data_IF_666562739190
#
_entry.id   IF_666562739190
#
_cell.length_a   1.000
_cell.length_b   1.000
_cell.length_c   1.000
_cell.angle_alpha   90.00
_cell.angle_beta   90.00
_cell.angle_gamma   90.00
#
_symmetry.space_group_name_H-M   'P 1'
#
loop_
_entity.id
_entity.type
_entity.pdbx_description
1 polymer ?
#
# COMPACT_ATOMS: atom_id res chain seq x y z
N UNK A 1 5.08 13.49 -11.01
CA UNK A 1 3.29 13.67 -10.96
C UNK A 1 2.89 14.62 -9.80
N UNK A 2 1.69 15.88 -9.96
CA UNK A 2 1.21 16.28 -8.38
C UNK A 2 1.23 15.30 -7.66
N UNK A 3 0.99 15.65 -5.68
CA UNK A 3 0.74 14.79 -4.87
C UNK A 3 -1.11 14.84 -5.29
N UNK A 4 -2.17 15.72 -5.59
CA UNK A 4 -3.11 15.19 -5.77
C UNK A 4 -3.27 14.33 -7.08
N UNK A 5 -2.86 14.38 -8.28
CA UNK A 5 -2.46 13.33 -8.79
C UNK A 5 -2.22 12.26 -8.78
N UNK A 6 -1.32 12.22 -7.29
CA UNK A 6 -1.08 10.89 -6.78
C UNK A 6 -2.21 10.08 -5.83
N UNK A 7 -2.20 11.20 -4.94
CA UNK A 7 -3.79 10.75 -4.14
C UNK A 7 -4.77 9.78 -5.14
N UNK A 8 -4.84 10.83 -6.19
CA UNK A 8 -6.32 10.24 -6.68
C UNK A 8 -6.35 9.13 -7.67
N UNK A 9 -5.22 8.85 -8.05
CA UNK A 9 -4.46 7.54 -8.94
C UNK A 9 -4.49 6.50 -7.93
N UNK A 10 -3.81 7.13 -6.45
CA UNK A 10 -3.53 5.44 -5.76
C UNK A 10 -5.00 5.49 -4.97
N UNK A 11 -6.10 6.13 -4.54
CA UNK A 11 -7.12 6.36 -4.63
C UNK A 11 -7.91 4.84 -5.17
N UNK A 12 -7.83 5.16 -6.64
CA UNK A 12 -8.38 4.72 -8.18
C UNK A 12 -7.82 2.98 -7.69
N UNK A 13 -6.83 2.94 -7.31
CA UNK A 13 -5.66 1.55 -7.60
C UNK A 13 -6.62 0.90 -6.49
N UNK A 14 -6.86 1.16 -5.32
CA UNK A 14 -7.33 1.03 -3.43
C UNK A 14 -8.63 0.36 -3.94
N UNK A 15 -9.41 1.19 -4.59
CA UNK A 15 -10.79 0.65 -5.34
C UNK A 15 -11.00 -0.08 -5.53
N UNK A 16 -9.78 -0.49 -7.18
CA UNK A 16 -10.08 -1.22 -8.03
C UNK A 16 -9.86 -2.97 -6.81
N UNK A 17 -8.95 -2.39 -5.84
CA UNK A 17 -8.58 -3.95 -4.84
C UNK A 17 -10.04 -4.14 -4.42
N UNK A 18 -10.69 -3.12 -3.77
CA UNK A 18 -11.80 -3.49 -3.18
C UNK A 18 -13.11 -4.18 -4.12
N UNK A 19 -13.07 -3.83 -5.55
CA UNK A 19 -14.17 -4.41 -6.28
C UNK A 19 -13.42 -5.75 -7.38
N UNK A 20 -12.24 -6.39 -6.69
CA UNK A 20 -11.53 -7.34 -7.18
C UNK A 20 -11.38 -7.44 -8.78
N UNK A 21 -10.97 -5.92 -9.23
CA UNK A 21 -11.06 -5.81 -10.61
C UNK A 21 -9.18 -5.50 -10.89
N UNK A 22 -8.60 -5.60 -9.40
CA UNK A 22 -7.43 -5.58 -9.52
C UNK A 22 -6.98 -6.80 -8.14
N UNK A 23 -6.40 -7.73 -8.57
CA UNK A 23 -5.33 -8.53 -7.61
C UNK A 23 -3.96 -8.17 -7.03
N UNK A 24 -3.80 -8.13 -5.65
CA UNK A 24 -2.79 -8.07 -4.86
C UNK A 24 -1.55 -9.01 -4.48
N UNK A 25 -0.20 -9.10 -4.80
CA UNK A 25 0.67 -10.34 -4.39
C UNK A 25 1.78 -10.14 -3.41
N UNK A 26 2.14 -10.69 -2.69
CA UNK A 26 2.80 -10.48 -1.47
C UNK A 26 4.53 -10.70 -2.34
N UNK A 27 4.80 -9.79 -2.86
CA UNK A 27 6.50 -9.73 -3.43
C UNK A 27 7.64 -9.92 -2.66
N UNK A 28 7.87 -8.91 -1.58
CA UNK A 28 8.75 -9.45 -0.33
C UNK A 28 8.55 -8.91 0.82
N UNK A 29 8.91 -8.99 1.76
CA UNK A 29 9.20 -8.50 3.33
C UNK A 29 8.68 -10.27 4.46
N UNK A 30 8.85 -9.63 5.65
CA UNK A 30 8.24 -10.61 6.60
C UNK A 30 7.27 -9.22 7.21
N UNK A 31 6.42 -9.36 7.20
CA UNK A 31 5.24 -9.15 8.16
C UNK A 31 5.66 -9.12 9.64
N UNK A 32 6.10 -10.07 10.27
CA UNK A 32 6.66 -10.18 11.76
C UNK A 32 7.74 -8.85 11.57
N UNK A 33 8.79 -8.70 10.80
CA UNK A 33 9.84 -7.69 10.50
C UNK A 33 9.57 -6.22 9.95
N UNK A 34 8.22 -5.97 10.38
CA UNK A 34 6.99 -4.66 9.78
C UNK A 34 7.76 -4.16 8.48
N UNK A 35 8.11 -4.64 6.78
CA UNK A 35 7.90 -4.00 6.09
C UNK A 35 7.52 -5.47 4.85
N UNK A 36 6.68 -5.12 4.43
CA UNK A 36 5.74 -5.64 3.84
C UNK A 36 5.49 -5.32 2.16
N UNK A 37 6.11 -6.03 1.00
CA UNK A 37 5.66 -5.00 -0.33
C UNK A 37 5.00 -5.90 -1.04
N UNK A 38 3.63 -5.05 -1.44
CA UNK A 38 3.10 -5.66 -2.55
C UNK A 38 3.04 -5.38 -4.11
N UNK A 39 3.11 -6.27 -4.60
CA UNK A 39 2.61 -6.27 -6.04
C UNK A 39 0.84 -5.78 -6.78
N UNK A 40 0.07 -5.25 -7.30
CA UNK A 40 -0.42 -5.05 -7.80
C UNK A 40 -1.11 -5.26 -9.43
N UNK A 41 -2.07 -6.19 -9.78
CA UNK A 41 -2.05 -6.23 -11.23
C UNK A 41 -1.72 -4.93 -12.14
N UNK A 42 -2.00 -4.06 -11.34
CA UNK A 42 -1.91 -2.54 -12.37
C UNK A 42 -0.35 -2.75 -12.32
N UNK A 43 0.24 -3.24 -11.88
CA UNK A 43 1.22 -2.73 -11.68
C UNK A 43 2.30 -1.87 -10.89
N UNK A 44 1.51 -1.65 -9.80
CA UNK A 44 1.50 -0.79 -8.62
C UNK A 44 2.32 -1.65 -7.46
N UNK A 45 3.18 -0.69 -6.64
CA UNK A 45 3.65 -1.44 -5.43
C UNK A 45 3.40 -0.58 -4.25
N UNK A 46 2.91 -1.44 -3.39
CA UNK A 46 2.30 -0.74 -2.33
C UNK A 46 2.98 -1.53 -0.54
N UNK A 47 4.01 -0.63 0.33
CA UNK A 47 4.55 -0.75 1.38
C UNK A 47 4.31 -0.48 2.14
N UNK A 48 3.93 -1.98 2.64
CA UNK A 48 2.61 -1.96 4.35
C UNK A 48 4.06 -1.95 5.23
N UNK A 49 3.97 -1.14 6.42
CA UNK A 49 4.83 -1.44 7.75
C UNK A 49 3.72 -1.97 8.37
N UNK A 50 4.60 -2.62 9.78
CA UNK A 50 3.61 -3.64 10.35
C UNK A 50 5.02 -3.42 11.46
N UNK A 51 4.28 -3.02 13.02
CA UNK A 51 4.65 -2.77 14.11
C UNK A 51 4.98 -4.22 15.08
N UNK A 52 4.07 -5.20 14.23
CA UNK A 52 3.42 -6.86 14.58
C UNK A 52 2.95 -6.46 16.14
N UNK A 53 2.27 -5.36 16.87
CA UNK A 53 1.45 -5.11 18.12
C UNK A 53 0.28 -4.49 17.40
N UNK A 54 0.45 -3.46 16.66
CA UNK A 54 -0.71 -2.74 16.35
C UNK A 54 -0.93 -1.78 14.91
N UNK A 55 -1.27 -2.29 14.04
CA UNK A 55 -1.43 -1.50 12.84
C UNK A 55 -0.54 -1.87 11.82
N UNK A 56 -1.24 -2.24 10.41
CA UNK A 56 -0.54 -2.46 9.51
C UNK A 56 -1.16 -0.94 8.36
N UNK A 57 -0.29 0.36 8.53
CA UNK A 57 -0.04 1.51 7.29
C UNK A 57 0.69 1.45 6.10
N UNK A 58 -0.11 1.93 4.89
CA UNK A 58 0.15 2.12 3.77
C UNK A 58 1.70 2.77 4.00
N UNK A 59 2.90 2.47 4.36
CA UNK A 59 4.01 3.42 3.85
C UNK A 59 4.66 3.88 3.04
N UNK A 60 4.44 3.46 1.96
CA UNK A 60 4.78 4.25 0.51
C UNK A 60 3.94 2.97 -0.48
N UNK A 61 3.47 4.50 -1.78
CA UNK A 61 2.86 3.50 -2.80
C UNK A 61 3.87 4.06 -3.92
N UNK A 62 3.89 3.25 -5.21
CA UNK A 62 4.63 3.76 -6.55
C UNK A 62 4.13 3.07 -7.86
N UNK A 63 3.25 3.82 -8.21
CA UNK A 63 2.39 3.78 -9.73
C UNK A 63 3.50 3.13 -10.74
N UNK A 64 3.13 2.44 -11.40
CA UNK A 64 3.51 2.15 -12.40
C UNK A 64 4.65 2.91 -13.53
N UNK A 65 4.01 4.05 -13.13
CA UNK A 65 5.15 5.08 -13.92
C UNK A 65 6.13 5.32 -13.07
N UNK A 66 6.81 4.76 -12.14
CA UNK A 66 7.77 4.63 -11.14
C UNK A 66 8.37 5.60 -10.20
N UNK A 67 7.15 7.00 -10.23
CA UNK A 67 7.56 7.78 -9.11
C UNK A 67 7.03 7.39 -7.54
N UNK A 68 8.31 7.12 -6.88
CA UNK A 68 8.01 6.78 -5.40
C UNK A 68 7.61 7.32 -4.60
N UNK A 69 6.38 7.45 -4.04
CA UNK A 69 5.74 8.70 -2.75
C UNK A 69 5.58 7.77 -1.33
N UNK A 70 6.66 8.66 -0.54
CA UNK A 70 6.30 8.09 0.75
C UNK A 70 5.05 8.47 1.44
N UNK A 71 4.24 8.10 2.03
CA UNK A 71 3.16 8.41 2.49
C UNK A 71 3.44 8.35 4.52
N UNK A 72 4.59 9.50 5.29
CA UNK A 72 4.67 9.10 6.03
C UNK A 72 4.05 10.03 7.37
N UNK A 73 3.64 9.64 8.52
CA UNK A 73 2.91 10.55 8.68
C UNK A 73 3.10 12.00 9.82
N UNK A 74 4.54 11.85 9.60
CA UNK A 74 5.72 13.16 10.52
C UNK A 74 5.66 14.70 9.54
N UNK A 75 5.20 14.59 8.79
CA UNK A 75 5.20 15.44 7.76
C UNK A 75 4.67 16.34 7.39
N UNK A 76 3.92 17.40 8.39
CA UNK A 76 3.12 18.33 7.91
C UNK A 76 1.95 18.30 6.57
N UNK A 77 3.31 17.89 5.59
CA UNK A 77 2.69 18.57 4.27
C UNK A 77 1.88 17.64 3.41
N UNK A 78 2.42 16.21 4.27
CA UNK A 78 1.95 14.70 3.88
C UNK A 78 0.17 14.63 5.02
N UNK A 79 0.10 14.94 5.59
CA UNK A 79 -1.05 14.94 6.56
C UNK A 79 -2.55 14.98 5.94
N UNK A 80 -2.74 15.46 4.57
CA UNK A 80 -3.74 15.58 3.81
C UNK A 80 -5.04 14.24 4.02
N UNK A 81 -6.01 14.85 3.80
CA UNK A 81 -7.51 14.05 3.94
C UNK A 81 -6.89 12.57 2.87
N UNK A 82 -6.21 12.73 1.96
CA UNK A 82 -6.01 11.50 0.47
C UNK A 82 -4.90 10.73 1.37
N UNK A 83 -3.90 11.20 1.86
CA UNK A 83 -2.73 10.31 2.30
C UNK A 83 -3.06 9.71 4.01
N UNK A 84 -4.03 10.16 4.20
CA UNK A 84 -4.41 9.59 5.47
C UNK A 84 -5.35 8.67 5.62
N UNK A 85 -6.32 8.47 4.13
CA UNK A 85 -7.30 7.24 3.82
C UNK A 85 -6.34 6.28 3.20
N UNK A 86 -5.41 6.48 2.31
CA UNK A 86 -4.11 5.53 2.26
C UNK A 86 -3.78 4.97 2.96
N UNK A 87 -2.88 5.84 4.47
CA UNK A 87 -2.50 5.13 5.35
C UNK A 87 -3.59 4.08 6.29
N UNK A 88 -4.76 4.59 6.21
CA UNK A 88 -5.33 3.23 6.79
C UNK A 88 -6.04 2.10 6.12
N UNK A 89 -5.70 2.37 4.52
CA UNK A 89 -5.65 1.06 3.67
C UNK A 89 -5.50 -0.29 4.53
N UNK A 90 -5.84 -1.28 4.56
CA UNK A 90 -6.05 -2.35 4.61
C UNK A 90 -6.49 -3.45 3.48
N UNK A 91 -5.29 -4.33 2.73
CA UNK A 91 -6.05 -5.09 1.97
C UNK A 91 -7.06 -6.34 2.20
N UNK A 92 -8.21 -6.56 1.47
CA UNK A 92 -8.98 -7.23 1.98
C UNK A 92 -8.56 -9.29 2.06
N UNK A 93 -8.55 -9.46 3.43
CA UNK A 93 -8.27 -10.48 3.63
C UNK A 93 -8.69 -11.94 2.55
N UNK A 94 -9.26 -11.99 1.99
CA UNK A 94 -9.56 -12.93 1.22
C UNK A 94 -8.35 -13.02 -0.46
N UNK A 95 -7.78 -11.68 -0.70
CA UNK A 95 -6.44 -11.57 -1.46
C UNK A 95 -5.08 -11.81 -1.05
N UNK A 96 -4.99 -12.27 0.90
CA UNK A 96 -3.98 -12.81 1.43
C UNK A 96 -3.95 -13.58 1.17
N UNK A 97 -3.90 -14.38 0.28
CA UNK A 97 -3.61 -15.85 -0.72
C UNK A 97 -2.28 -15.71 -1.16
N UNK A 98 -0.96 -15.65 0.25
CA UNK A 98 0.44 -16.89 -0.25
C UNK A 98 1.56 -15.28 0.32
N UNK A 99 2.26 -15.77 0.93
CA UNK A 99 2.45 -16.34 1.75
C UNK A 99 3.35 -16.20 3.16
N UNK A 100 3.25 -16.74 4.55
CA UNK A 100 3.88 -16.49 5.33
C UNK A 100 4.83 -17.81 5.54
N UNK A 101 6.03 -16.95 6.32
CA UNK A 101 7.17 -18.46 6.12
C UNK A 101 7.19 -19.87 5.83
N UNK A 102 7.76 -19.75 4.42
CA UNK A 102 8.61 -21.33 4.05
C UNK A 102 9.83 -20.95 2.65
N UNK A 103 10.75 -21.12 3.20
CA UNK A 103 12.05 -21.80 2.57
C UNK A 103 13.14 -21.49 3.86
#
# INVERSE_FOLDING_TARGET
>A
MTRDNFCDAAFNELQQIEREEASVELVAGDILEGKVEYQTSNGWKIVVFSDGDVWDYVRAMTPPTREHFEIWPEQEKDDCEGFRKIRSYHPPAAQLKATWGVS
#
